data_IF_867017586251
#
_entry.id   IF_867017586251
#
_cell.length_a   1.000
_cell.length_b   1.000
_cell.length_c   1.000
_cell.angle_alpha   90.00
_cell.angle_beta   90.00
_cell.angle_gamma   90.00
#
_symmetry.space_group_name_H-M   'P 1'
#
loop_
_entity.id
_entity.type
_entity.pdbx_description
1 polymer ?
#
# COMPACT_ATOMS: atom_id res chain seq x y z
N UNK A 1 21.04 17.56 -14.51
CA UNK A 1 19.53 16.81 -15.71
C UNK A 1 20.27 16.23 -16.61
N UNK A 2 20.25 14.57 -16.63
CA UNK A 2 20.78 13.93 -17.12
C UNK A 2 19.50 12.74 -18.28
N UNK A 3 19.94 13.49 -19.75
CA UNK A 3 19.21 13.57 -20.67
C UNK A 3 17.68 14.10 -20.79
N UNK A 4 16.65 13.82 -20.42
CA UNK A 4 15.24 14.50 -20.25
C UNK A 4 14.79 14.28 -19.13
N UNK A 5 15.62 13.70 -17.98
CA UNK A 5 15.03 13.15 -16.78
C UNK A 5 15.79 14.46 -16.01
N UNK A 6 14.70 15.05 -14.68
CA UNK A 6 15.13 16.08 -14.04
C UNK A 6 15.40 15.16 -12.68
N UNK A 7 16.53 15.53 -11.98
CA UNK A 7 16.66 15.04 -10.90
C UNK A 7 17.31 15.90 -9.96
N UNK A 8 16.79 16.09 -8.56
CA UNK A 8 17.42 16.87 -7.49
C UNK A 8 18.13 15.46 -5.90
N UNK A 9 19.44 15.92 -5.59
CA UNK A 9 19.84 15.13 -4.68
C UNK A 9 19.28 16.46 -3.54
N UNK A 10 19.18 15.78 -2.50
CA UNK A 10 18.68 16.50 -1.37
C UNK A 10 19.67 15.75 0.24
N UNK A 11 20.62 16.29 0.63
CA UNK A 11 21.19 15.88 1.53
C UNK A 11 20.86 15.99 3.38
N UNK A 12 21.22 15.37 4.00
CA UNK A 12 20.33 15.35 5.49
C UNK A 12 19.42 15.16 5.67
N UNK A 13 18.69 14.40 4.91
CA UNK A 13 17.35 14.08 5.26
C UNK A 13 16.87 12.95 6.04
N UNK A 14 16.57 12.68 7.37
CA UNK A 14 16.27 11.61 8.06
C UNK A 14 14.64 10.93 7.63
N UNK A 15 14.21 9.79 7.42
CA UNK A 15 13.37 9.08 7.26
C UNK A 15 12.07 9.65 8.60
N UNK A 16 11.00 9.82 7.95
CA UNK A 16 9.69 9.68 9.06
C UNK A 16 9.44 11.40 9.16
N UNK A 17 10.47 12.23 8.59
CA UNK A 17 10.30 13.93 9.21
C UNK A 17 10.05 14.59 7.96
N UNK A 18 9.66 14.00 6.67
CA UNK A 18 9.29 14.81 5.73
C UNK A 18 8.31 14.05 4.66
N UNK A 19 7.41 14.87 4.35
CA UNK A 19 6.27 14.84 3.22
C UNK A 19 6.42 15.36 2.04
N UNK A 20 6.50 14.90 1.07
CA UNK A 20 6.71 15.53 -0.18
C UNK A 20 5.70 15.52 -1.49
N UNK A 21 5.78 16.36 -2.19
CA UNK A 21 4.65 16.34 -3.55
C UNK A 21 5.31 16.55 -4.73
N UNK A 22 5.46 16.26 -5.75
CA UNK A 22 6.10 16.95 -7.25
C UNK A 22 5.29 18.29 -7.51
N UNK A 23 5.38 19.16 -7.75
CA UNK A 23 4.81 20.13 -8.37
C UNK A 23 5.33 20.12 -9.87
N UNK A 24 4.11 19.82 -10.93
CA UNK A 24 4.95 19.83 -12.10
C UNK A 24 3.29 20.57 -12.91
N UNK A 25 4.15 21.54 -13.79
CA UNK A 25 2.88 22.39 -14.27
C UNK A 25 1.88 23.18 -13.16
N UNK A 26 2.44 23.75 -12.07
CA UNK A 26 1.56 24.48 -11.22
C UNK A 26 0.75 23.30 -10.41
N UNK A 27 0.54 21.98 -10.79
CA UNK A 27 -0.66 21.13 -10.44
C UNK A 27 0.75 19.97 -9.29
N UNK A 28 0.13 20.02 -7.64
CA UNK A 28 0.35 19.04 -7.01
C UNK A 28 0.28 17.68 -7.44
N UNK A 29 1.39 16.58 -7.58
CA UNK A 29 1.29 15.51 -7.72
C UNK A 29 2.24 14.48 -6.88
N UNK A 30 0.95 13.67 -6.51
CA UNK A 30 1.52 12.53 -5.57
C UNK A 30 2.66 11.78 -6.33
N UNK A 31 3.88 11.16 -5.79
CA UNK A 31 4.81 10.63 -6.41
C UNK A 31 4.27 9.01 -6.65
N UNK A 32 4.14 8.61 -7.58
CA UNK A 32 3.42 7.14 -7.98
C UNK A 32 4.44 6.17 -7.18
N UNK A 33 5.71 6.88 -7.09
CA UNK A 33 6.95 5.81 -6.75
C UNK A 33 7.52 5.41 -5.43
N UNK A 34 6.22 6.63 -4.69
CA UNK A 34 6.65 6.85 -2.87
C UNK A 34 6.28 5.43 -2.49
N UNK A 35 7.58 5.06 -1.64
CA UNK A 35 7.30 4.02 -0.23
C UNK A 35 6.66 4.01 0.46
N UNK A 36 6.10 5.27 0.92
CA UNK A 36 5.03 5.49 1.90
C UNK A 36 4.20 6.59 1.49
N UNK A 37 2.75 6.84 1.97
CA UNK A 37 1.95 7.58 1.63
C UNK A 37 0.87 8.27 3.18
N UNK A 38 0.94 9.53 3.31
CA UNK A 38 0.13 9.99 4.49
C UNK A 38 -0.87 9.75 4.90
N UNK A 39 -1.80 9.73 3.74
CA UNK A 39 -3.31 9.44 3.71
C UNK A 39 -3.99 8.78 2.79
N UNK A 40 -5.36 8.39 2.49
CA UNK A 40 -6.36 8.37 1.63
C UNK A 40 -6.95 9.49 1.53
N UNK A 41 -7.19 10.00 0.01
CA UNK A 41 -8.15 11.18 -0.31
C UNK A 41 -9.47 11.69 0.43
N UNK A 42 -9.96 11.68 0.94
CA UNK A 42 -11.47 12.17 1.16
C UNK A 42 -12.08 12.84 -0.24
N UNK A 43 -12.47 11.90 -0.71
CA UNK A 43 -13.37 11.85 -2.10
C UNK A 43 -15.27 11.94 -1.85
N UNK A 44 -15.59 12.00 -1.08
CA UNK A 44 -17.22 11.77 -0.19
C UNK A 44 -17.57 13.37 -0.67
N UNK A 45 -17.23 14.67 -0.68
CA UNK A 45 -17.29 15.88 -1.19
C UNK A 45 -17.26 16.06 -3.36
N UNK A 46 -18.29 16.29 -3.72
CA UNK A 46 -17.88 16.98 -5.37
C UNK A 46 -16.85 17.90 -5.14
N UNK A 47 -16.49 18.84 -4.52
CA UNK A 47 -15.64 19.64 -4.72
C UNK A 47 -13.90 19.42 -4.36
N UNK A 48 -13.90 18.22 -3.45
CA UNK A 48 -13.06 17.56 -3.54
C UNK A 48 -12.37 16.12 -4.58
N UNK A 49 -13.33 16.18 -5.20
CA UNK A 49 -13.62 15.23 -6.38
C UNK A 49 -12.90 15.83 -7.80
N UNK A 50 -13.51 17.05 -7.63
CA UNK A 50 -13.27 18.28 -8.88
C UNK A 50 -11.95 18.38 -8.34
N UNK A 51 -11.18 18.88 -7.99
CA UNK A 51 -9.89 18.81 -7.40
C UNK A 51 -8.74 17.97 -7.34
N UNK A 52 -9.48 16.53 -7.13
CA UNK A 52 -8.34 15.60 -7.30
C UNK A 52 -8.16 14.86 -8.70
N UNK A 53 -9.81 14.46 -9.01
CA UNK A 53 -9.64 13.54 -10.03
C UNK A 53 -9.98 14.44 -11.74
N UNK A 54 -10.40 15.29 -11.20
CA UNK A 54 -10.48 16.21 -12.45
C UNK A 54 -9.74 17.50 -13.28
N UNK A 55 -8.52 17.47 -12.52
CA UNK A 55 -7.15 18.07 -12.48
C UNK A 55 -7.53 19.42 -12.89
N UNK A 56 -8.64 19.71 -12.10
CA UNK A 56 -9.12 21.45 -11.40
C UNK A 56 -8.25 22.19 -11.43
N UNK A 57 -8.15 23.43 -11.90
CA UNK A 57 -6.58 24.89 -12.03
C UNK A 57 -6.84 25.03 -10.45
N UNK A 58 -7.52 24.69 -9.36
CA UNK A 58 -7.89 25.24 -8.37
C UNK A 58 -6.36 24.02 -7.55
N UNK A 59 -5.61 24.92 -6.43
CA UNK A 59 -4.79 23.89 -5.77
C UNK A 59 -5.11 22.95 -4.92
N UNK A 60 -4.55 21.64 -5.33
CA UNK A 60 -4.62 20.36 -5.01
C UNK A 60 -4.48 20.12 -3.58
N UNK A 61 -3.43 21.03 -3.39
CA UNK A 61 -2.31 20.36 -1.83
C UNK A 61 -2.90 19.63 -0.36
N UNK A 62 -4.42 20.38 -0.69
CA UNK A 62 -5.28 20.20 0.78
C UNK A 62 -5.87 18.72 0.34
N UNK A 63 -6.44 18.13 -0.68
CA UNK A 63 -6.81 17.16 -0.68
C UNK A 63 -5.88 15.64 -1.10
N UNK A 64 -5.06 16.35 -1.82
CA UNK A 64 -3.90 15.41 -2.26
C UNK A 64 -2.51 14.31 -1.17
N UNK A 65 -2.77 13.31 -1.21
CA UNK A 65 -2.04 12.82 -0.16
C UNK A 65 -0.31 12.92 -0.65
N UNK A 66 0.39 12.92 0.56
CA UNK A 66 1.97 13.52 0.13
C UNK A 66 2.89 12.04 0.06
N UNK A 67 4.03 11.62 -0.39
CA UNK A 67 4.72 11.24 -0.51
C UNK A 67 5.90 11.20 0.97
N UNK A 68 5.58 10.02 1.89
CA UNK A 68 7.19 10.06 2.96
C UNK A 68 8.11 9.59 2.77
N UNK A 69 9.16 9.81 2.97
CA UNK A 69 10.40 9.44 3.01
C UNK A 69 10.93 8.41 4.43
N UNK A 70 10.73 7.32 4.22
CA UNK A 70 10.83 6.18 4.78
C UNK A 70 12.18 5.40 4.86
N UNK A 71 12.25 4.87 6.27
CA UNK A 71 13.65 4.18 6.10
C UNK A 71 13.47 2.88 5.52
N UNK A 72 13.81 2.48 4.11
CA UNK A 72 13.72 0.94 3.39
C UNK A 72 14.65 -0.19 3.73
N UNK A 73 15.46 0.18 4.77
CA UNK A 73 16.37 -0.94 5.89
C UNK A 73 15.88 -1.86 6.34
N UNK A 74 15.96 -3.38 5.76
CA UNK A 74 15.53 -4.15 6.79
C UNK A 74 16.90 -5.65 6.75
N UNK A 75 16.50 -6.48 7.61
CA UNK A 75 17.83 -6.84 8.05
C UNK A 75 17.00 -8.60 7.10
N UNK A 76 18.06 -8.57 6.18
CA UNK A 76 17.53 -9.70 5.58
C UNK A 76 18.91 -10.77 5.85
N UNK A 77 19.60 -10.97 6.99
CA UNK A 77 20.33 -11.98 7.49
C UNK A 77 20.16 -12.92 7.62
N UNK A 78 20.27 -14.14 7.23
CA UNK A 78 19.48 -15.56 7.23
C UNK A 78 18.26 -15.97 6.54
N UNK A 79 17.65 -15.13 5.42
CA UNK A 79 16.84 -15.39 5.08
C UNK A 79 17.48 -15.83 3.61
N UNK A 80 16.65 -16.81 3.07
CA UNK A 80 16.73 -17.58 1.77
C UNK A 80 15.69 -18.28 0.77
N UNK A 81 15.06 -17.79 -0.11
CA UNK A 81 14.39 -18.01 -0.99
C UNK A 81 14.36 -19.85 -1.44
N UNK A 82 13.30 -20.60 -0.82
CA UNK A 82 12.80 -22.14 -0.48
C UNK A 82 13.24 -23.11 -2.41
N UNK A 83 13.70 -22.10 -3.17
CA UNK A 83 13.96 -22.28 -4.74
C UNK A 83 12.98 -23.26 -5.08
N UNK A 84 12.00 -23.63 -5.12
CA UNK A 84 10.83 -24.41 -5.41
C UNK A 84 10.86 -24.96 -6.98
N UNK A 85 10.92 -25.76 -7.46
CA UNK A 85 10.71 -25.98 -8.77
C UNK A 85 9.17 -25.26 -9.37
N UNK A 86 9.46 -24.99 -10.54
CA UNK A 86 7.64 -24.17 -11.48
C UNK A 86 6.85 -25.36 -11.21
N UNK A 87 7.16 -27.27 -11.51
CA UNK A 87 6.55 -28.23 -11.15
C UNK A 87 6.00 -28.67 -10.15
N UNK A 88 6.37 -28.12 -9.10
CA UNK A 88 6.18 -28.37 -7.66
C UNK A 88 5.84 -27.29 -7.19
N UNK A 89 5.52 -26.06 -7.61
CA UNK A 89 4.96 -24.86 -7.66
C UNK A 89 3.47 -24.60 -7.33
N UNK A 90 3.00 -24.65 -6.02
CA UNK A 90 1.56 -24.44 -5.75
C UNK A 90 1.24 -22.95 -5.43
N UNK A 91 -0.05 -22.01 -6.13
CA UNK A 91 -0.24 -20.47 -6.08
C UNK A 91 -1.08 -20.60 -5.12
N UNK A 92 -1.10 -20.09 -4.21
CA UNK A 92 -2.76 -19.80 -3.33
C UNK A 92 -2.99 -18.08 -3.73
N UNK A 93 -3.64 -17.75 -3.92
CA UNK A 93 -4.42 -16.22 -4.34
C UNK A 93 -5.05 -15.77 -3.11
N UNK A 94 -4.84 -14.93 -2.10
CA UNK A 94 -5.76 -14.20 -1.17
C UNK A 94 -5.76 -12.81 -1.43
N UNK A 95 -6.87 -12.65 -0.80
CA UNK A 95 -6.42 -10.73 -0.10
C UNK A 95 -6.30 -11.23 1.42
N UNK A 96 -5.32 -10.26 1.73
CA UNK A 96 -4.67 -9.70 2.83
C UNK A 96 -6.30 -9.74 4.10
N UNK A 97 -6.53 -9.15 4.24
CA UNK A 97 -8.23 -8.55 5.00
C UNK A 97 -8.83 -9.65 5.36
N UNK A 98 -9.34 -10.60 4.12
CA UNK A 98 -10.34 -11.51 4.23
C UNK A 98 -9.89 -12.10 4.46
N UNK A 99 -8.70 -13.24 4.10
CA UNK A 99 -8.27 -14.22 4.32
C UNK A 99 -8.57 -14.53 6.19
N UNK A 100 -8.12 -13.71 7.07
CA UNK A 100 -7.78 -13.75 8.27
C UNK A 100 -8.62 -13.37 9.30
N UNK A 101 -9.15 -12.03 8.76
CA UNK A 101 -10.46 -11.72 9.86
C UNK A 101 -11.32 -12.22 10.54
N UNK A 102 -11.94 -13.06 9.71
CA UNK A 102 -13.01 -14.08 10.54
C UNK A 102 -12.04 -15.31 11.83
N UNK A 103 -11.14 -15.80 11.55
CA UNK A 103 -9.93 -16.65 12.02
C UNK A 103 -9.96 -16.68 13.27
N UNK A 104 -10.64 -17.37 14.40
CA UNK A 104 -10.99 -16.99 15.75
C UNK A 104 -9.35 -16.84 16.19
N UNK A 105 -8.55 -18.09 15.53
CA UNK A 105 -7.27 -18.73 16.11
C UNK A 105 -6.20 -17.43 16.01
N UNK A 106 -6.41 -16.63 15.13
CA UNK A 106 -5.57 -15.73 15.53
C UNK A 106 -5.76 -14.02 16.29
N UNK A 107 -4.85 -14.30 17.20
CA UNK A 107 -5.29 -12.87 17.81
C UNK A 107 -6.31 -11.97 17.14
N UNK A 108 -6.71 -11.07 18.00
CA UNK A 108 -7.84 -10.21 17.27
C UNK A 108 -7.27 -8.85 16.66
N UNK A 109 -5.89 -8.42 17.32
CA UNK A 109 -5.30 -7.29 17.40
C UNK A 109 -4.43 -7.47 15.80
N UNK A 110 -4.54 -8.65 15.50
CA UNK A 110 -3.83 -8.71 14.07
C UNK A 110 -4.39 -9.34 12.90
N UNK A 111 -5.53 -10.10 13.31
CA UNK A 111 -6.85 -10.44 12.08
C UNK A 111 -6.85 -9.35 11.25
N UNK A 112 -6.53 -9.96 9.76
CA UNK A 112 -7.00 -9.11 8.54
C UNK A 112 -5.22 -8.15 8.06
N UNK A 113 -4.43 -8.62 8.89
CA UNK A 113 -3.28 -7.85 8.36
C UNK A 113 -2.10 -8.90 8.18
N UNK A 114 -0.88 -8.18 7.47
CA UNK A 114 0.24 -8.72 6.99
C UNK A 114 0.61 -10.03 8.47
N UNK A 115 0.79 -9.51 9.35
CA UNK A 115 0.83 -9.83 10.78
C UNK A 115 0.43 -11.23 10.67
N UNK A 116 -1.05 -11.19 10.21
CA UNK A 116 -1.29 -12.37 10.62
C UNK A 116 -1.55 -13.19 9.33
N UNK A 117 -0.78 -13.35 8.11
CA UNK A 117 -0.27 -14.20 7.38
C UNK A 117 0.70 -14.56 7.84
N UNK A 118 1.66 -13.85 8.23
CA UNK A 118 2.93 -14.94 9.10
C UNK A 118 2.59 -15.33 10.39
N UNK A 119 1.25 -15.37 10.56
CA UNK A 119 1.31 -15.91 12.46
C UNK A 119 1.29 -17.67 11.94
N UNK A 120 1.74 -18.56 13.23
CA UNK A 120 1.96 -19.78 12.73
C UNK A 120 0.73 -20.26 12.34
N UNK A 121 -0.06 -20.64 13.40
CA UNK A 121 -1.29 -21.21 12.41
C UNK A 121 -2.04 -21.11 10.94
N UNK A 122 -1.70 -20.22 10.31
CA UNK A 122 -2.22 -19.44 9.16
C UNK A 122 -0.82 -20.20 8.18
N UNK A 123 0.56 -20.25 8.42
CA UNK A 123 2.01 -20.88 8.46
C UNK A 123 1.37 -22.38 8.23
N UNK A 124 0.76 -22.94 9.36
CA UNK A 124 0.63 -24.32 9.04
C UNK A 124 -0.37 -24.80 8.21
N UNK A 125 -1.34 -24.06 8.28
CA UNK A 125 -2.61 -24.26 7.49
C UNK A 125 -2.14 -24.41 5.67
N UNK A 126 -1.66 -23.21 5.38
CA UNK A 126 -0.87 -23.44 4.40
C UNK A 126 -0.12 -24.39 3.42
N UNK A 127 0.81 -24.99 4.99
CA UNK A 127 1.85 -26.01 4.41
C UNK A 127 1.17 -27.67 4.88
N UNK A 128 -0.12 -27.23 5.36
CA UNK A 128 -0.74 -28.71 5.34
C UNK A 128 -1.58 -28.75 3.66
N UNK A 129 -1.95 -27.57 2.86
CA UNK A 129 -2.28 -27.85 2.00
C UNK A 129 -1.23 -27.94 0.63
N UNK A 130 0.26 -27.83 1.37
CA UNK A 130 0.70 -27.44 0.50
C UNK A 130 1.21 -27.00 -0.57
N UNK A 131 1.06 -25.51 -0.06
CA UNK A 131 1.27 -24.12 -0.83
C UNK A 131 2.70 -24.00 -0.56
N UNK A 132 3.16 -23.77 -1.70
CA UNK A 132 4.50 -22.85 -1.61
C UNK A 132 4.79 -21.22 -2.01
N UNK A 133 3.55 -20.84 -2.46
CA UNK A 133 3.71 -19.93 -3.16
C UNK A 133 2.46 -18.70 -2.40
N UNK A 134 2.33 -17.26 -2.18
CA UNK A 134 1.31 -16.97 -1.88
C UNK A 134 1.16 -15.59 -3.08
N UNK A 135 -0.46 -15.57 -3.79
CA UNK A 135 -0.25 -14.21 -4.48
C UNK A 135 -1.09 -13.31 -3.94
N UNK A 136 -0.88 -12.15 -3.43
CA UNK A 136 -1.20 -11.35 -2.47
C UNK A 136 -2.03 -10.72 -3.93
N UNK A 137 -3.97 -10.51 -3.64
CA UNK A 137 -4.41 -9.78 -4.04
C UNK A 137 -3.93 -8.02 -3.54
N UNK A 138 -4.26 -6.76 -3.91
CA UNK A 138 -3.36 -5.05 -4.48
C UNK A 138 -2.91 -5.06 -2.73
N UNK A 139 -1.91 -5.06 -2.76
CA UNK A 139 -1.11 -4.43 -1.49
C UNK A 139 -0.95 -3.03 -1.44
N UNK A 140 -0.54 -2.82 -2.86
CA UNK A 140 -0.12 -1.44 -3.21
C UNK A 140 -1.10 -0.26 -2.44
N UNK A 141 -0.32 0.87 -1.98
CA UNK A 141 -1.80 1.71 -1.96
C UNK A 141 -2.59 2.51 -2.30
N UNK A 142 -3.51 2.09 -1.94
CA UNK A 142 -5.10 2.20 -3.30
C UNK A 142 -5.84 3.03 -2.51
N UNK A 143 -7.01 3.87 -3.53
CA UNK A 143 -7.83 4.67 -2.78
C UNK A 143 -8.92 4.19 -2.89
N UNK A 144 -9.97 4.84 -2.18
CA UNK A 144 -11.63 4.03 -1.79
C UNK A 144 -12.35 5.24 -3.37
N UNK A 145 -13.01 4.42 -4.04
CA UNK A 145 -13.70 5.17 -4.92
C UNK A 145 -14.76 6.27 -4.13
N UNK A 146 -15.33 7.31 -4.91
CA UNK A 146 -16.18 7.90 -4.35
C UNK A 146 -17.39 7.55 -3.85
N UNK A 147 -17.86 6.65 -5.02
CA UNK A 147 -19.38 6.06 -4.87
C UNK A 147 -19.45 4.80 -3.71
N UNK A 148 -18.36 4.66 -2.91
CA UNK A 148 -18.13 3.77 -1.82
C UNK A 148 -17.84 4.59 -0.62
N UNK A 149 -16.86 5.29 -0.74
CA UNK A 149 -16.82 6.52 0.13
C UNK A 149 -18.59 7.30 0.58
N UNK A 150 -19.08 7.59 0.05
CA UNK A 150 -20.24 8.12 0.02
C UNK A 150 -21.22 7.16 0.34
N UNK A 151 -21.05 6.27 0.77
CA UNK A 151 -21.78 4.99 1.15
C UNK A 151 -21.13 4.20 2.58
N UNK A 152 -20.22 5.21 3.02
CA UNK A 152 -19.37 4.10 4.67
C UNK A 152 -18.85 3.52 3.84
N UNK A 153 -18.26 3.12 2.91
CA UNK A 153 -17.76 1.80 2.46
C UNK A 153 -16.01 2.03 1.94
N UNK A 154 -15.30 1.23 1.77
CA UNK A 154 -14.00 0.82 1.46
C UNK A 154 -13.89 0.02 0.14
N UNK A 155 -12.97 -0.04 -0.83
CA UNK A 155 -12.36 -0.46 -1.64
C UNK A 155 -11.88 -2.22 -1.07
N UNK A 156 -13.00 -2.96 -1.42
CA UNK A 156 -11.93 -4.54 -0.97
C UNK A 156 -11.37 -4.89 -1.35
N UNK A 157 -11.08 -4.73 -2.67
CA UNK A 157 -10.39 -5.59 -4.01
C UNK A 157 -8.52 -4.57 -4.03
N UNK A 158 -9.04 -3.52 -3.58
CA UNK A 158 -7.34 -2.89 -3.75
C UNK A 158 -7.10 -2.18 -5.44
N UNK A 159 -7.92 -3.09 -6.48
CA UNK A 159 -7.47 -2.31 -7.53
C UNK A 159 -7.83 -1.20 -8.40
N UNK A 160 -7.49 -0.28 -7.33
CA UNK A 160 -7.24 1.91 -7.73
C UNK A 160 -6.25 1.92 -7.02
N UNK A 161 -4.73 1.62 -7.40
CA UNK A 161 -3.57 2.04 -6.74
C UNK A 161 -3.42 3.07 -7.40
N UNK A 162 -2.63 4.00 -5.95
CA UNK A 162 -2.36 5.37 -6.59
C UNK A 162 -0.74 5.27 -6.64
N UNK A 163 -0.35 4.50 -5.15
CA UNK A 163 1.07 4.35 -5.29
C UNK A 163 2.05 2.74 -5.34
N UNK A 164 2.46 2.69 -6.70
CA UNK A 164 2.74 1.65 -6.32
C UNK A 164 3.96 0.66 -5.71
N UNK A 165 4.43 1.32 -4.85
CA UNK A 165 5.97 0.94 -4.30
C UNK A 165 5.16 1.44 -2.72
N UNK A 166 3.99 1.79 -1.99
CA UNK A 166 3.78 1.91 -0.98
C UNK A 166 2.68 0.70 -0.54
N UNK A 167 2.83 0.64 0.09
CA UNK A 167 2.40 -0.68 0.95
C UNK A 167 0.50 -0.24 1.39
N UNK A 168 -0.25 -0.91 1.55
CA UNK A 168 -1.65 -0.77 1.46
C UNK A 168 -1.48 -0.18 3.49
N UNK A 169 -1.54 0.77 3.88
CA UNK A 169 -1.81 0.53 5.72
C UNK A 169 -2.39 0.29 6.55
N UNK A 170 -4.21 0.04 5.88
CA UNK A 170 -5.12 -0.44 6.88
C UNK A 170 -4.75 -1.99 6.45
N UNK A 171 -3.83 -2.33 6.29
CA UNK A 171 -2.97 -3.77 6.45
C UNK A 171 -2.30 -4.49 7.09
N UNK A 172 -1.66 -3.24 7.55
CA UNK A 172 -0.80 -2.76 8.74
C UNK A 172 -0.87 -3.47 10.02
N UNK A 173 -0.71 -4.59 10.56
CA UNK A 173 -0.71 -4.54 12.49
C UNK A 173 -0.88 -3.23 13.39
N UNK A 174 0.52 -2.94 12.81
CA UNK A 174 1.05 -1.03 13.76
C UNK A 174 0.56 -0.04 12.60
N UNK A 175 -0.77 0.63 12.80
CA UNK A 175 -0.82 2.02 12.25
C UNK A 175 -0.14 2.97 12.37
N UNK A 176 0.99 2.89 13.81
CA UNK A 176 1.68 4.53 13.86
C UNK A 176 2.43 4.94 12.77
#
# INVERSE_FOLDING_TARGET
>A
MIGEVRCIALEDIEPGDYEYNYLIDDIVTVDPYAKAVTHKPDLSSLEARSIFLLNDERDNATVAPKGRIVDEHFDWSGDCKPSIPWAQTIVYELNVKGFSQLNSRIPENIRGTYAALAHPENIAYFKSLGITSLELLPVNFFIDEPHLQEKGLRNYWGYNPLAMFALEPSYAADQK
#
